data_IF_376691132580
#
_entry.id   IF_376691132580
#
_cell.length_a   1.000
_cell.length_b   1.000
_cell.length_c   1.000
_cell.angle_alpha   90.00
_cell.angle_beta   90.00
_cell.angle_gamma   90.00
#
_symmetry.space_group_name_H-M   'P 1'
#
loop_
_entity.id
_entity.type
_entity.pdbx_description
1 polymer ?
#
# COMPACT_ATOMS: atom_id res chain seq x y z
N UNK A 1 11.74 9.25 4.32
CA UNK A 1 10.57 7.97 3.91
C UNK A 1 10.53 8.27 2.35
N UNK A 2 10.17 6.72 1.93
CA UNK A 2 9.79 7.38 0.37
C UNK A 2 8.11 6.89 -0.01
N UNK A 3 7.82 7.07 -1.28
CA UNK A 3 6.66 6.66 -1.71
C UNK A 3 6.94 5.10 -2.51
N UNK A 4 5.78 4.21 -1.90
CA UNK A 4 5.59 3.03 -2.92
C UNK A 4 4.32 2.66 -3.42
N UNK A 5 4.27 1.62 -4.37
CA UNK A 5 3.31 1.56 -5.27
C UNK A 5 3.48 0.50 -4.74
N UNK A 6 2.57 -0.16 -3.59
CA UNK A 6 2.22 -1.44 -3.13
C UNK A 6 1.14 -1.95 -4.31
N UNK A 7 1.18 -3.85 -4.47
CA UNK A 7 0.03 -3.91 -5.25
C UNK A 7 0.36 -5.68 -5.30
N UNK A 8 -0.96 -6.09 -5.99
CA UNK A 8 -1.17 -7.85 -5.51
C UNK A 8 -1.01 -8.37 -6.51
N UNK A 9 -0.49 -9.75 -6.65
CA UNK A 9 0.32 -10.41 -7.88
C UNK A 9 -0.93 -11.60 -8.18
N UNK A 10 -1.50 -11.79 -6.82
CA UNK A 10 -2.51 -13.03 -6.61
C UNK A 10 -4.04 -12.66 -7.28
N UNK A 11 -5.11 -13.83 -7.32
CA UNK A 11 -6.46 -13.31 -7.90
C UNK A 11 -7.21 -12.33 -7.14
N UNK A 12 -7.69 -11.32 -7.46
CA UNK A 12 -8.17 -9.92 -6.41
C UNK A 12 -10.03 -10.03 -6.70
N UNK A 13 -10.66 -11.04 -6.29
CA UNK A 13 -12.64 -10.75 -5.82
C UNK A 13 -12.88 -9.26 -5.77
N UNK A 14 -14.16 -9.22 -5.54
CA UNK A 14 -15.46 -8.21 -5.22
C UNK A 14 -14.86 -7.83 -3.43
N UNK A 15 -15.05 -6.58 -3.66
CA UNK A 15 -14.59 -6.29 -2.16
C UNK A 15 -13.61 -6.28 -1.85
N UNK A 16 -12.27 -6.60 -2.75
CA UNK A 16 -10.99 -6.50 -1.82
C UNK A 16 -9.80 -5.36 -3.01
N UNK A 17 -9.33 -4.81 -1.77
CA UNK A 17 -7.92 -4.34 -2.54
C UNK A 17 -7.38 -4.88 -3.30
N UNK A 18 -6.65 -3.89 -4.57
CA UNK A 18 -5.56 -4.33 -5.58
C UNK A 18 -4.04 -3.31 -5.35
N UNK A 19 -4.58 -2.79 -4.85
CA UNK A 19 -3.35 -1.91 -4.55
C UNK A 19 -3.29 -0.48 -4.02
N UNK A 20 -2.18 0.12 -3.85
CA UNK A 20 -2.09 1.22 -2.71
C UNK A 20 -0.49 2.07 -3.03
N UNK A 21 -0.74 2.99 -2.88
CA UNK A 21 0.19 4.19 -2.16
C UNK A 21 0.58 4.59 -1.22
N UNK A 22 1.70 4.01 -0.52
CA UNK A 22 2.13 4.39 0.80
C UNK A 22 3.43 5.06 1.25
N UNK A 23 3.53 5.25 2.01
CA UNK A 23 4.92 5.90 2.72
C UNK A 23 5.47 5.23 3.81
N UNK A 24 6.81 4.89 3.29
CA UNK A 24 7.59 3.92 4.44
C UNK A 24 9.05 4.26 4.01
N UNK A 25 9.77 3.70 5.19
CA UNK A 25 11.17 3.74 5.17
C UNK A 25 11.65 2.63 4.23
N UNK A 26 11.50 1.46 4.25
CA UNK A 26 11.85 0.52 3.85
C UNK A 26 10.71 -0.22 2.96
N UNK A 27 11.02 -1.69 2.12
CA UNK A 27 10.41 -2.05 0.96
C UNK A 27 9.31 -2.86 1.91
N UNK A 28 9.88 -3.55 2.80
CA UNK A 28 9.20 -4.72 3.65
C UNK A 28 7.94 -3.99 4.77
N UNK A 29 8.00 -2.61 5.37
CA UNK A 29 7.45 -1.80 5.48
C UNK A 29 6.38 -1.22 5.09
N UNK A 30 6.33 -1.41 3.72
CA UNK A 30 5.40 -0.75 2.72
C UNK A 30 4.91 -1.93 2.23
N UNK A 31 4.81 -3.29 2.31
CA UNK A 31 4.50 -4.09 1.64
C UNK A 31 3.21 -4.35 3.58
N UNK A 32 3.79 -4.25 4.43
CA UNK A 32 3.13 -4.60 5.24
C UNK A 32 1.69 -3.80 5.81
N UNK A 33 2.00 -2.57 5.01
CA UNK A 33 0.88 -1.41 5.12
C UNK A 33 -0.29 -1.75 3.65
N UNK A 34 -0.37 -2.56 3.16
CA UNK A 34 -1.38 -3.38 2.33
C UNK A 34 -2.29 -3.37 2.62
N UNK A 35 -3.43 -2.78 2.36
CA UNK A 35 -5.03 -2.65 3.29
C UNK A 35 -5.30 -3.60 3.37
N UNK A 36 -6.23 -4.52 4.88
CA UNK A 36 -6.85 -5.45 4.65
C UNK A 36 -8.32 -5.57 4.90
N UNK A 37 -9.36 -5.99 4.45
CA UNK A 37 -10.55 -6.02 5.16
C UNK A 37 -10.82 -7.30 5.67
N UNK A 38 -12.33 -7.23 6.35
CA UNK A 38 -12.41 -8.07 7.18
C UNK A 38 -12.51 -9.46 6.73
N UNK A 39 -13.02 -9.43 5.37
CA UNK A 39 -13.48 -10.87 5.32
C UNK A 39 -12.13 -11.80 4.43
N UNK A 40 -11.04 -11.02 3.98
CA UNK A 40 -10.17 -11.97 3.16
C UNK A 40 -8.68 -10.66 3.74
N UNK A 41 -8.21 -11.63 3.76
CA UNK A 41 -6.56 -11.30 4.62
C UNK A 41 -5.73 -11.89 3.18
N UNK A 42 -4.85 -10.53 2.79
CA UNK A 42 -3.83 -10.79 1.74
C UNK A 42 -2.66 -11.21 2.20
N UNK A 43 -2.28 -12.12 1.63
CA UNK A 43 -0.84 -13.30 2.23
C UNK A 43 0.27 -12.36 1.32
N UNK A 44 1.36 -11.04 2.55
CA UNK A 44 2.00 -10.75 2.27
C UNK A 44 3.21 -10.72 1.14
N UNK A 45 3.31 -12.36 0.77
CA UNK A 45 4.33 -12.96 0.14
C UNK A 45 3.74 -12.43 -1.50
N UNK A 46 2.48 -12.33 -2.01
CA UNK A 46 1.55 -12.03 -2.45
C UNK A 46 1.84 -10.42 -3.61
N UNK A 47 2.24 -9.45 -2.17
CA UNK A 47 2.48 -8.02 -2.10
C UNK A 47 3.75 -7.86 -3.07
N UNK A 48 3.84 -6.82 -3.50
CA UNK A 48 5.04 -6.19 -4.77
C UNK A 48 4.99 -4.84 -4.40
N UNK A 49 6.31 -4.25 -3.71
CA UNK A 49 6.37 -2.81 -3.64
C UNK A 49 7.57 -1.96 -4.49
N UNK A 50 7.28 -1.53 -5.25
CA UNK A 50 8.11 -0.80 -6.29
C UNK A 50 8.33 0.98 -5.48
N UNK A 51 9.24 1.41 -5.63
CA UNK A 51 9.46 3.14 -4.71
C UNK A 51 9.64 3.49 -6.07
N UNK A 52 8.48 4.50 -5.71
CA UNK A 52 7.86 5.68 -6.99
C UNK A 52 8.41 6.88 -6.99
N UNK A 53 9.28 7.33 -5.30
CA UNK A 53 9.57 8.97 -5.78
C UNK A 53 9.51 8.97 -4.11
N UNK A 54 9.88 10.59 -3.96
CA UNK A 54 9.90 10.95 -2.08
C UNK A 54 8.42 11.70 -1.84
N UNK A 55 7.90 11.78 -0.68
CA UNK A 55 7.30 12.66 -0.47
C UNK A 55 8.12 14.36 -0.85
N UNK A 56 6.81 15.47 -0.64
CA UNK A 56 6.87 16.46 -0.97
C UNK A 56 6.76 16.92 0.89
N UNK A 57 7.30 18.17 0.98
CA UNK A 57 7.22 18.28 2.65
C UNK A 57 5.74 18.30 3.27
N UNK A 58 4.69 18.76 2.82
CA UNK A 58 3.49 18.35 3.31
C UNK A 58 3.40 17.36 3.75
N UNK A 59 2.63 16.11 2.38
CA UNK A 59 2.87 15.18 2.53
C UNK A 59 3.40 14.44 3.28
N UNK A 60 5.85 14.63 3.70
CA UNK A 60 5.82 13.70 4.78
C UNK A 60 5.42 14.35 6.39
N UNK A 61 5.25 15.37 6.33
CA UNK A 61 4.32 16.01 7.20
C UNK A 61 2.60 15.24 7.77
N UNK A 62 1.98 14.99 6.87
CA UNK A 62 0.65 14.53 7.05
C UNK A 62 0.95 13.40 7.76
N UNK A 63 1.68 12.50 6.98
CA UNK A 63 2.04 10.99 6.92
C UNK A 63 3.24 10.67 7.80
N UNK A 64 3.78 11.35 8.94
CA UNK A 64 4.79 11.88 9.76
C UNK A 64 5.64 10.30 10.23
N UNK A 65 4.29 9.25 10.19
CA UNK A 65 4.55 7.80 10.50
C UNK A 65 4.49 7.13 9.26
N UNK A 66 4.20 6.17 9.19
CA UNK A 66 4.04 5.25 7.62
C UNK A 66 2.68 5.25 7.54
N UNK A 67 1.63 5.72 6.38
CA UNK A 67 0.94 5.68 6.47
C UNK A 67 0.34 5.36 4.52
N UNK A 68 -0.90 4.83 4.55
CA UNK A 68 -1.56 4.93 3.08
C UNK A 68 -1.59 6.24 2.76
N UNK A 69 -1.14 6.81 1.55
CA UNK A 69 -1.86 8.01 0.81
C UNK A 69 -2.79 8.01 0.01
N UNK A 70 -2.70 6.56 -0.36
CA UNK A 70 -4.11 6.15 -1.14
C UNK A 70 -4.97 4.25 -1.76
N UNK A 71 -5.45 4.80 -1.70
CA UNK A 71 -5.74 2.74 -1.67
C UNK A 71 -7.06 2.49 -2.91
N UNK A 72 -6.95 1.67 -3.62
CA UNK A 72 -7.41 1.13 -4.73
C UNK A 72 -8.65 0.10 -4.48
N UNK A 73 -9.90 0.00 -4.29
CA UNK A 73 -10.61 -1.32 -3.87
C UNK A 73 -11.33 -1.36 -4.97
N UNK A 74 -10.96 -2.74 -5.44
CA UNK A 74 -11.97 -3.52 -6.03
C UNK A 74 -13.96 -4.09 -5.71
N UNK A 75 -14.48 -2.86 -6.13
CA UNK A 75 -15.90 -2.89 -6.02
C UNK A 75 -16.78 -3.52 -6.53
N UNK A 76 -16.22 -4.39 -7.65
CA UNK A 76 -17.08 -5.37 -8.37
C UNK A 76 -17.53 -4.28 -9.81
#
# INVERSE_FOLDING_TARGET
MKLWLIYRTDDIDYDEYDSAVVIAETEEEARNLFPQNTYSKVDLKNVVAISIGKPDRKTEKKYAAKGIVCSSFNAG
#
